data_IF_902724203230
#
_entry.id   IF_902724203230
#
_cell.length_a   1.000
_cell.length_b   1.000
_cell.length_c   1.000
_cell.angle_alpha   90.00
_cell.angle_beta   90.00
_cell.angle_gamma   90.00
#
_symmetry.space_group_name_H-M   'P 1'
#
loop_
_entity.id
_entity.type
_entity.pdbx_description
1 polymer ?
#
# COMPACT_ATOMS: atom_id res chain seq x y z
N UNK A 1 -4.69 -9.51 30.53
CA UNK A 1 -4.19 -7.62 30.64
C UNK A 1 -5.09 -7.56 32.24
N UNK A 2 -5.17 -6.51 33.15
CA UNK A 2 -5.62 -6.41 34.08
C UNK A 2 -6.30 -4.63 34.21
N UNK A 3 -5.53 -3.99 33.21
CA UNK A 3 -5.58 -2.50 33.01
C UNK A 3 -5.74 -2.25 31.30
N UNK A 4 -6.60 -1.35 31.09
CA UNK A 4 -6.18 -0.45 29.65
C UNK A 4 -6.66 1.26 29.65
N UNK A 5 -5.71 2.12 29.34
CA UNK A 5 -6.46 3.24 29.22
C UNK A 5 -5.64 3.99 27.56
N UNK A 6 -6.88 4.39 27.39
CA UNK A 6 -7.07 4.90 25.73
C UNK A 6 -6.75 6.31 25.98
N UNK A 7 -6.19 6.92 26.67
CA UNK A 7 -5.87 8.30 26.76
C UNK A 7 -4.47 8.53 25.53
N UNK A 8 -4.37 9.51 25.07
CA UNK A 8 -3.38 9.82 24.54
C UNK A 8 -1.65 10.17 25.71
N UNK A 9 -0.47 8.91 25.17
CA UNK A 9 0.95 9.43 25.89
C UNK A 9 1.03 10.91 25.84
N UNK A 10 1.40 11.26 27.26
CA UNK A 10 2.28 12.58 26.90
C UNK A 10 3.55 12.41 26.30
N UNK A 11 3.54 13.42 24.96
CA UNK A 11 4.43 13.09 24.24
C UNK A 11 6.14 13.21 24.72
N UNK A 12 6.30 13.86 25.56
CA UNK A 12 7.39 13.42 26.30
C UNK A 12 7.97 12.27 26.75
N UNK A 13 7.31 11.14 26.45
CA UNK A 13 7.49 9.91 26.38
C UNK A 13 8.16 9.05 25.01
N UNK A 14 7.81 9.83 24.51
CA UNK A 14 8.54 10.04 22.86
C UNK A 14 10.04 10.52 22.66
N UNK A 15 9.85 11.43 23.56
CA UNK A 15 11.35 11.86 23.50
C UNK A 15 12.89 11.70 23.69
N UNK A 16 13.60 11.64 22.68
CA UNK A 16 14.86 10.54 22.88
C UNK A 16 15.80 11.43 24.02
N UNK A 17 15.93 11.20 25.27
CA UNK A 17 16.67 11.69 26.17
C UNK A 17 17.94 11.13 26.40
N UNK A 18 19.06 11.33 25.73
CA UNK A 18 20.45 10.65 26.44
C UNK A 18 20.76 11.06 27.36
N UNK A 19 21.72 10.14 28.50
CA UNK A 19 22.37 10.05 29.82
C UNK A 19 23.47 10.97 29.65
N UNK A 20 23.95 11.37 30.73
CA UNK A 20 24.96 12.31 30.70
C UNK A 20 26.25 11.34 30.26
N UNK A 21 27.00 11.91 29.05
CA UNK A 21 28.22 11.32 28.78
C UNK A 21 27.56 10.25 27.51
N UNK A 22 26.79 10.01 27.08
CA UNK A 22 25.80 9.06 25.93
C UNK A 22 26.50 9.47 25.08
N UNK A 23 27.29 8.66 23.62
CA UNK A 23 27.74 9.76 22.35
C UNK A 23 26.58 9.05 21.40
N UNK A 24 26.09 10.20 21.02
CA UNK A 24 24.85 9.85 19.82
C UNK A 24 25.39 10.08 18.82
N UNK A 25 25.34 8.89 17.94
CA UNK A 25 25.91 9.31 16.50
C UNK A 25 24.75 9.07 15.82
N UNK A 26 24.30 9.67 14.60
CA UNK A 26 23.29 9.88 13.80
C UNK A 26 23.99 9.46 12.24
N UNK A 27 23.05 7.99 11.81
CA UNK A 27 23.87 7.32 10.56
C UNK A 27 22.70 8.05 9.52
N UNK A 28 23.37 8.52 8.95
CA UNK A 28 22.97 9.04 7.54
C UNK A 28 22.79 7.57 6.60
N UNK A 29 21.52 7.13 6.05
CA UNK A 29 21.21 6.40 5.05
C UNK A 29 22.08 6.83 3.92
N UNK A 30 22.65 6.05 2.99
CA UNK A 30 22.86 6.57 1.80
C UNK A 30 21.51 6.94 1.25
N UNK A 31 21.49 8.16 0.76
CA UNK A 31 20.63 9.28 -0.14
C UNK A 31 19.64 8.23 -0.80
N UNK A 32 18.58 7.17 -1.01
CA UNK A 32 18.25 6.15 -1.57
C UNK A 32 17.38 7.13 -3.14
N UNK A 33 18.63 7.79 -3.63
CA UNK A 33 18.29 8.75 -4.72
C UNK A 33 16.66 9.25 -5.04
N UNK A 34 16.45 9.38 -3.65
CA UNK A 34 15.06 9.90 -3.82
C UNK A 34 14.50 11.62 -4.22
N UNK A 35 14.89 12.05 -4.99
CA UNK A 35 14.84 13.58 -5.50
C UNK A 35 13.60 13.62 -5.15
N UNK A 36 13.58 15.30 -4.40
CA UNK A 36 12.33 15.95 -4.33
C UNK A 36 11.91 16.17 -5.76
N UNK A 37 10.52 14.96 -6.10
CA UNK A 37 9.65 14.86 -7.45
C UNK A 37 10.31 13.57 -8.03
N UNK A 38 11.04 12.66 -7.54
CA UNK A 38 11.40 11.57 -8.73
C UNK A 38 10.48 10.35 -8.46
N UNK A 39 9.09 10.30 -9.18
CA UNK A 39 8.18 9.60 -8.61
C UNK A 39 8.79 8.39 -9.98
N UNK A 40 10.06 7.67 -9.50
CA UNK A 40 10.56 6.45 -10.60
C UNK A 40 12.17 6.63 -10.44
N UNK A 41 12.98 6.11 -10.10
CA UNK A 41 13.56 5.18 -10.43
C UNK A 41 14.12 4.39 -9.58
N UNK A 42 13.84 3.25 -9.41
CA UNK A 42 14.89 1.88 -8.61
C UNK A 42 15.08 0.83 -9.55
N UNK A 43 16.68 1.22 -9.71
CA UNK A 43 17.62 0.47 -10.86
C UNK A 43 18.20 -0.35 -10.34
N UNK A 44 17.41 -1.59 -9.95
CA UNK A 44 17.70 -2.90 -9.66
C UNK A 44 17.78 -4.02 -10.83
N UNK A 45 17.97 -3.97 -11.27
CA UNK A 45 18.00 -5.58 -11.26
C UNK A 45 17.22 -6.96 -12.43
N UNK A 46 16.19 -6.19 -12.06
CA UNK A 46 15.26 -7.32 -12.48
C UNK A 46 14.19 -6.36 -12.81
N UNK A 47 14.06 -5.05 -14.09
CA UNK A 47 12.64 -4.87 -14.16
C UNK A 47 12.98 -4.83 -16.06
N UNK A 48 11.68 -6.10 -16.57
CA UNK A 48 11.29 -6.05 -17.54
C UNK A 48 10.93 -4.39 -17.73
N UNK A 49 11.32 -4.07 -18.83
CA UNK A 49 11.00 -2.52 -19.31
C UNK A 49 8.88 -2.33 -19.55
N UNK A 50 8.31 -2.08 -18.34
CA UNK A 50 7.13 -2.17 -18.93
C UNK A 50 7.03 -0.81 -19.14
N UNK A 51 7.99 -0.27 -20.28
CA UNK A 51 7.56 1.51 -21.20
C UNK A 51 5.75 0.69 -21.99
N UNK A 52 5.03 1.12 -21.16
CA UNK A 52 3.69 1.43 -21.77
C UNK A 52 3.44 2.58 -20.53
N UNK A 53 2.65 3.04 -21.72
CA UNK A 53 1.41 4.35 -20.99
C UNK A 53 0.24 3.39 -20.06
N UNK A 54 0.55 2.94 -18.93
CA UNK A 54 -0.22 2.47 -18.10
C UNK A 54 -0.82 3.55 -17.37
N UNK A 55 -1.81 3.63 -17.54
CA UNK A 55 -2.98 4.72 -16.63
C UNK A 55 -2.41 4.55 -15.33
N UNK A 56 -1.42 5.84 -14.72
CA UNK A 56 -1.34 6.03 -13.18
C UNK A 56 -2.27 5.94 -12.53
N UNK A 57 -2.56 4.99 -11.35
CA UNK A 57 -3.59 4.50 -10.79
C UNK A 57 -3.53 5.47 -9.66
N UNK A 58 -5.22 5.80 -9.27
CA UNK A 58 -4.83 7.04 -8.55
C UNK A 58 -4.57 6.09 -6.87
N UNK A 59 -3.81 7.16 -5.77
CA UNK A 59 -3.47 6.84 -4.92
C UNK A 59 -4.46 6.92 -3.83
N UNK A 60 -4.98 6.37 -2.76
CA UNK A 60 -5.48 7.05 -2.21
C UNK A 60 -4.95 6.75 -0.54
N UNK A 61 -4.93 7.46 0.30
CA UNK A 61 -4.10 7.30 1.69
C UNK A 61 -2.42 7.31 1.64
N UNK A 62 -1.76 7.47 2.73
CA UNK A 62 -0.72 8.02 2.93
C UNK A 62 0.18 6.88 3.52
N UNK A 63 1.28 6.80 3.39
CA UNK A 63 1.90 5.61 4.20
C UNK A 63 1.83 4.54 3.99
N UNK A 64 1.73 3.44 5.14
CA UNK A 64 1.36 2.28 5.31
C UNK A 64 -0.10 1.93 5.18
N UNK A 65 -0.86 2.97 5.09
CA UNK A 65 -2.37 2.88 4.47
C UNK A 65 -2.89 3.21 2.89
N UNK A 66 -2.22 3.20 1.97
CA UNK A 66 -1.79 3.49 0.59
C UNK A 66 -2.37 2.38 -0.21
N UNK A 67 -3.48 2.72 -0.77
CA UNK A 67 -4.29 1.82 -1.95
C UNK A 67 -3.98 2.66 -2.93
N UNK A 68 -3.86 1.90 -3.89
CA UNK A 68 -3.81 2.13 -5.29
C UNK A 68 -4.96 1.60 -5.99
N UNK A 69 -5.42 2.64 -6.87
CA UNK A 69 -6.61 2.17 -7.80
C UNK A 69 -6.77 2.13 -9.05
N UNK A 70 -6.64 1.14 -9.50
CA UNK A 70 -6.52 1.10 -11.36
C UNK A 70 -8.09 1.26 -11.87
N UNK A 71 -8.29 2.60 -12.64
CA UNK A 71 -9.98 2.17 -13.36
C UNK A 71 -10.10 0.98 -14.00
N UNK A 72 -11.26 0.87 -14.35
CA UNK A 72 -11.84 0.05 -15.43
C UNK A 72 -11.39 0.42 -16.77
N UNK A 73 -10.88 -0.99 -17.42
CA UNK A 73 -10.55 -0.82 -18.61
C UNK A 73 -9.44 -0.39 -19.24
N UNK A 74 -8.42 -0.14 -17.60
CA UNK A 74 -6.87 0.10 -17.70
C UNK A 74 -6.12 -0.78 -17.10
N UNK A 75 -6.73 -2.19 -16.62
CA UNK A 75 -6.00 -3.05 -16.29
C UNK A 75 -5.37 -3.63 -16.95
N UNK A 76 -4.42 -4.64 -17.44
CA UNK A 76 -4.14 -6.15 -18.24
C UNK A 76 -5.46 -6.94 -18.07
N UNK A 77 -6.00 -6.83 -19.47
CA UNK A 77 -7.42 -8.10 -19.42
C UNK A 77 -6.87 -8.73 -19.08
N UNK A 78 -5.47 -9.90 -19.70
CA UNK A 78 -4.77 -10.99 -19.10
C UNK A 78 -4.94 -11.10 -17.74
N UNK A 79 -5.06 -10.45 -16.65
CA UNK A 79 -4.77 -10.68 -15.32
C UNK A 79 -6.35 -10.86 -14.97
N UNK A 80 -7.34 -9.92 -15.60
CA UNK A 80 -8.60 -10.42 -15.30
C UNK A 80 -9.18 -10.98 -15.64
N UNK A 81 -9.02 -12.18 -16.77
CA UNK A 81 -9.49 -13.37 -17.05
C UNK A 81 -8.45 -14.33 -17.30
N UNK A 82 -7.42 -14.52 -16.35
CA UNK A 82 -6.76 -15.36 -16.09
C UNK A 82 -7.52 -16.34 -14.86
N UNK A 83 -7.55 -17.54 -15.81
CA UNK A 83 -8.16 -19.34 -14.97
C UNK A 83 -7.41 -19.54 -13.43
N UNK A 84 -6.12 -18.89 -13.31
CA UNK A 84 -5.23 -19.20 -12.40
C UNK A 84 -6.09 -18.13 -11.14
N UNK A 85 -6.08 -17.09 -11.55
CA UNK A 85 -6.87 -15.84 -10.80
C UNK A 85 -8.28 -16.51 -10.26
N UNK A 86 -9.08 -16.98 -11.10
CA UNK A 86 -10.02 -17.89 -10.65
C UNK A 86 -10.20 -18.75 -9.75
N UNK A 87 -8.77 -19.36 -9.83
CA UNK A 87 -8.22 -20.45 -8.37
C UNK A 87 -8.13 -19.95 -7.24
N UNK A 88 -7.22 -18.87 -7.31
CA UNK A 88 -6.80 -18.09 -5.97
C UNK A 88 -7.38 -17.16 -5.54
N UNK A 89 -8.23 -16.30 -6.45
CA UNK A 89 -9.05 -15.54 -5.94
C UNK A 89 -10.36 -15.96 -4.62
N UNK A 90 -10.44 -15.19 -3.77
CA UNK A 90 -11.88 -15.50 -3.02
C UNK A 90 -12.73 -14.91 -3.56
N UNK A 91 -13.66 -15.03 -3.67
CA UNK A 91 -15.05 -14.27 -4.00
C UNK A 91 -15.56 -13.61 -2.48
N UNK A 92 -15.93 -12.00 -2.88
CA UNK A 92 -15.29 -11.43 -1.26
C UNK A 92 -17.15 -10.73 -1.87
N UNK A 93 -18.07 -9.49 -0.87
CA UNK A 93 -18.64 -8.57 -1.22
C UNK A 93 -18.02 -7.62 -2.69
N UNK A 94 -18.71 -7.52 -3.31
CA UNK A 94 -18.22 -6.52 -4.31
C UNK A 94 -17.10 -6.38 -5.31
N UNK A 95 -16.73 -8.60 -5.54
CA UNK A 95 -16.06 -8.85 -6.40
C UNK A 95 -15.37 -9.64 -5.99
N UNK A 96 -13.62 -10.07 -6.15
CA UNK A 96 -13.04 -11.00 -5.73
C UNK A 96 -11.76 -10.64 -5.12
N UNK A 97 -11.00 -11.01 -4.08
CA UNK A 97 -9.79 -10.72 -3.53
C UNK A 97 -9.01 -12.01 -3.73
N UNK A 98 -7.54 -11.19 -3.87
CA UNK A 98 -6.44 -11.95 -3.99
C UNK A 98 -5.14 -11.17 -3.02
N UNK A 99 -5.36 -12.61 -2.23
CA UNK A 99 -4.69 -12.34 -0.54
C UNK A 99 -2.92 -12.86 -0.89
N UNK A 100 -2.16 -11.66 -0.60
CA UNK A 100 -1.04 -12.73 -0.43
C UNK A 100 -0.32 -12.12 0.62
N UNK A 101 1.27 -12.69 1.48
CA UNK A 101 1.51 -11.89 2.78
C UNK A 101 2.22 -11.02 2.80
N UNK A 102 2.18 -10.51 1.46
CA UNK A 102 2.85 -8.55 1.27
C UNK A 102 1.67 -7.89 0.75
N UNK A 103 0.83 -8.19 0.13
CA UNK A 103 0.11 -7.15 -0.51
C UNK A 103 -1.94 -7.90 -0.37
N UNK A 104 -2.72 -7.26 -0.54
CA UNK A 104 -4.00 -7.88 -1.06
C UNK A 104 -4.37 -7.25 -2.48
N UNK A 105 -5.16 -7.32 -3.46
CA UNK A 105 -5.64 -7.17 -4.59
C UNK A 105 -7.23 -7.26 -4.38
N UNK A 106 -7.96 -6.33 -4.67
CA UNK A 106 -9.21 -6.73 -4.66
C UNK A 106 -9.87 -6.24 -6.89
N UNK A 107 -10.13 -7.40 -7.23
CA UNK A 107 -10.80 -7.04 -7.92
C UNK A 107 -12.41 -6.62 -8.06
N UNK A 108 -13.18 -5.67 -8.42
CA UNK A 108 -14.21 -5.01 -7.98
C UNK A 108 -15.52 -5.57 -9.08
N UNK A 109 -16.64 -5.89 -9.41
CA UNK A 109 -17.71 -6.25 -10.07
C UNK A 109 -18.34 -5.17 -10.95
N UNK A 110 -17.46 -4.05 -10.34
CA UNK A 110 -17.70 -2.32 -11.91
C UNK A 110 -15.89 -2.37 -12.82
N UNK A 111 -15.09 -3.02 -12.82
CA UNK A 111 -13.70 -3.49 -13.01
C UNK A 111 -12.68 -2.93 -12.98
N UNK A 112 -12.56 -1.83 -11.35
CA UNK A 112 -11.88 -1.64 -10.70
C UNK A 112 -10.77 -2.12 -10.12
N UNK A 113 -9.71 -2.32 -10.07
CA UNK A 113 -8.39 -2.74 -9.54
C UNK A 113 -7.72 -2.06 -8.23
N UNK A 114 -8.02 -2.15 -7.10
CA UNK A 114 -7.69 -1.75 -6.07
C UNK A 114 -6.05 -3.03 -5.50
N UNK A 115 -5.21 -2.24 -5.27
CA UNK A 115 -3.72 -2.63 -4.80
C UNK A 115 -3.25 -2.27 -2.98
N UNK A 116 -3.06 -2.99 -2.03
CA UNK A 116 -2.28 -2.16 -1.06
C UNK A 116 -1.41 -2.89 -0.28
N UNK A 117 -0.56 -2.80 0.79
CA UNK A 117 -0.30 -3.80 1.66
C UNK A 117 -0.88 -3.25 2.92
N UNK A 118 -2.32 -3.47 3.19
CA UNK A 118 -3.02 -3.26 3.97
C UNK A 118 -4.22 -4.66 4.30
N UNK A 119 -5.15 -4.12 5.34
CA UNK A 119 -6.16 -5.24 5.32
C UNK A 119 -7.01 -5.43 4.23
N UNK A 120 -7.66 -6.50 4.01
CA UNK A 120 -9.02 -6.98 3.18
C UNK A 120 -9.71 -5.41 3.06
N UNK A 121 -10.25 -5.44 4.71
CA UNK A 121 -11.76 -4.03 4.76
C UNK A 121 -10.96 -3.09 4.21
N UNK A 122 -9.85 -2.39 4.35
CA UNK A 122 -9.45 -1.19 3.94
C UNK A 122 -9.78 -1.33 2.49
N UNK A 123 -9.13 -2.25 1.88
CA UNK A 123 -9.72 -2.24 0.55
C UNK A 123 -11.03 -2.13 0.09
N UNK A 124 -12.03 -2.75 0.67
CA UNK A 124 -13.52 -2.44 0.71
C UNK A 124 -13.96 -1.02 0.78
N UNK A 125 -13.49 -0.56 1.86
CA UNK A 125 -13.53 0.66 2.13
C UNK A 125 -13.74 1.69 1.06
N UNK A 126 -11.97 1.67 0.21
CA UNK A 126 -11.91 2.28 -0.32
C UNK A 126 -12.93 1.98 -1.94
N UNK A 127 -12.46 0.94 -1.91
CA UNK A 127 -13.67 0.84 -3.15
C UNK A 127 -15.28 1.07 -3.14
N UNK A 128 -15.69 0.81 -1.59
CA UNK A 128 -17.01 1.61 -1.38
C UNK A 128 -16.67 3.15 -1.01
N UNK A 129 -16.18 3.85 -1.45
CA UNK A 129 -16.08 5.49 -1.72
C UNK A 129 -15.82 6.15 0.26
N UNK A 130 -15.77 5.23 0.47
CA UNK A 130 -15.83 5.27 2.03
C UNK A 130 -14.55 6.06 3.00
N UNK A 131 -13.65 6.05 1.72
CA UNK A 131 -11.84 6.34 2.29
C UNK A 131 -12.79 8.12 2.87
N UNK A 132 -12.22 8.07 3.92
CA UNK A 132 -12.67 9.45 4.20
C UNK A 132 -11.43 10.79 3.87
N UNK A 133 -11.89 11.80 3.67
CA UNK A 133 -11.45 13.02 3.11
C UNK A 133 -10.41 13.48 4.31
#
# INVERSE_FOLDING_TARGET
FTEFTPEAPDAGLFDFQPPAGATVEEKSFPDCGMRPGAAGTWQDGHRGTVSGDRSRGEVVGEGWEAVTVIPAGSSPGELTDSALLDELAVDVEGGRLLGTPLLNVLLTDDGRVLAGAVPQQRLLEVAAGTGEE
#
